data_IF_396421422589
#
_entry.id   IF_396421422589
#
_cell.length_a   1.000
_cell.length_b   1.000
_cell.length_c   1.000
_cell.angle_alpha   90.00
_cell.angle_beta   90.00
_cell.angle_gamma   90.00
#
_symmetry.space_group_name_H-M   'P 1'
#
loop_
_entity.id
_entity.type
_entity.pdbx_description
1 polymer ?
#
# COMPACT_ATOMS: atom_id res chain seq x y z
N UNK A 1 24.60 -40.12 16.04
CA UNK A 1 24.68 -39.09 17.56
C UNK A 1 26.17 -38.74 16.75
N UNK A 2 26.87 -37.91 16.44
CA UNK A 2 27.77 -37.27 15.94
C UNK A 2 29.16 -36.99 17.39
N UNK A 3 30.28 -37.81 17.62
CA UNK A 3 31.12 -37.90 18.18
C UNK A 3 32.24 -37.10 17.53
N UNK A 4 32.84 -35.72 18.53
CA UNK A 4 34.27 -35.05 18.54
C UNK A 4 35.13 -35.67 19.31
N UNK A 5 36.28 -35.13 19.26
CA UNK A 5 37.44 -35.56 20.05
C UNK A 5 37.55 -34.07 20.71
N UNK A 6 37.73 -34.44 22.01
CA UNK A 6 37.60 -33.31 22.93
C UNK A 6 39.73 -32.87 22.43
N UNK A 7 39.86 -30.97 22.09
CA UNK A 7 41.07 -30.79 21.81
C UNK A 7 41.97 -31.29 23.11
N UNK A 8 41.58 -31.07 23.87
CA UNK A 8 42.69 -31.30 25.01
C UNK A 8 42.91 -32.13 25.94
N UNK A 9 41.92 -32.76 26.02
CA UNK A 9 42.05 -34.55 26.77
C UNK A 9 41.74 -36.17 25.62
N UNK A 10 41.47 -35.53 23.98
CA UNK A 10 41.38 -36.38 23.16
C UNK A 10 40.00 -37.29 22.85
N UNK A 11 39.54 -37.26 24.23
CA UNK A 11 38.26 -38.15 24.54
C UNK A 11 36.90 -37.83 23.68
N UNK A 12 36.45 -38.96 23.04
CA UNK A 12 35.17 -39.02 21.81
C UNK A 12 34.37 -38.40 23.61
N UNK A 13 33.69 -37.32 22.40
CA UNK A 13 32.70 -36.68 23.60
C UNK A 13 31.52 -36.04 22.33
N UNK A 14 30.15 -36.45 22.94
CA UNK A 14 28.55 -35.76 22.05
C UNK A 14 29.46 -34.80 21.55
N UNK A 15 29.48 -34.28 20.36
CA UNK A 15 29.10 -32.61 19.41
C UNK A 15 28.31 -32.01 20.38
N UNK A 16 27.11 -32.38 21.17
CA UNK A 16 25.90 -31.43 21.66
C UNK A 16 26.45 -31.10 23.19
N UNK A 17 27.67 -31.91 23.68
CA UNK A 17 27.95 -31.55 24.95
C UNK A 17 28.40 -30.21 25.38
N UNK A 18 27.84 -29.76 26.25
CA UNK A 18 27.85 -28.26 26.67
C UNK A 18 29.85 -27.46 27.11
N UNK A 19 30.02 -28.94 28.02
CA UNK A 19 31.01 -29.37 28.76
C UNK A 19 31.83 -30.63 28.59
N UNK A 20 33.20 -30.73 28.64
CA UNK A 20 33.98 -32.04 28.71
C UNK A 20 33.90 -32.74 29.52
N UNK A 21 33.26 -33.81 30.17
CA UNK A 21 32.92 -34.82 31.41
C UNK A 21 34.52 -34.60 32.12
N UNK A 22 35.84 -35.03 31.39
CA UNK A 22 36.98 -35.90 31.35
C UNK A 22 37.91 -34.71 31.62
N UNK A 23 37.73 -33.28 31.24
CA UNK A 23 38.63 -32.09 31.57
C UNK A 23 38.31 -31.06 31.80
N UNK A 24 36.23 -30.89 31.80
CA UNK A 24 36.00 -29.66 32.18
C UNK A 24 35.76 -28.75 30.90
N UNK A 25 36.19 -28.60 29.29
CA UNK A 25 36.51 -27.44 28.93
C UNK A 25 35.27 -27.49 27.96
N UNK A 26 34.98 -26.16 27.26
CA UNK A 26 33.26 -25.97 26.74
C UNK A 26 34.30 -26.05 25.37
N UNK A 27 33.46 -26.92 24.84
CA UNK A 27 33.62 -27.40 23.21
C UNK A 27 33.32 -26.16 22.30
N UNK A 28 33.72 -25.25 21.54
CA UNK A 28 33.24 -24.36 20.59
C UNK A 28 32.43 -25.51 19.66
N UNK A 29 30.92 -24.95 20.29
CA UNK A 29 30.09 -25.58 18.80
C UNK A 29 30.39 -24.63 17.59
N UNK A 30 30.48 -25.43 16.67
CA UNK A 30 30.84 -24.68 14.95
C UNK A 30 29.01 -24.66 14.63
N UNK A 31 28.63 -22.99 15.42
CA UNK A 31 27.03 -22.98 14.47
C UNK A 31 27.34 -22.94 12.98
N UNK A 32 26.60 -23.41 12.48
CA UNK A 32 26.96 -23.41 10.78
C UNK A 32 26.09 -22.06 10.21
N UNK A 33 27.09 -20.86 10.36
CA UNK A 33 27.14 -19.72 10.08
C UNK A 33 26.42 -19.38 8.40
N UNK A 34 27.18 -20.58 7.49
CA UNK A 34 26.81 -20.15 6.28
C UNK A 34 24.87 -20.32 6.16
N UNK A 35 24.48 -21.40 6.41
CA UNK A 35 23.27 -21.40 6.79
C UNK A 35 22.09 -20.29 7.15
N UNK A 36 22.69 -19.43 8.19
CA UNK A 36 22.14 -18.35 8.13
C UNK A 36 22.06 -17.32 7.35
N UNK A 37 23.45 -17.32 6.98
CA UNK A 37 23.66 -15.93 5.67
C UNK A 37 22.66 -16.12 5.05
N UNK A 38 22.50 -17.66 4.60
CA UNK A 38 21.64 -17.64 3.23
C UNK A 38 20.19 -17.62 3.32
N UNK A 39 19.77 -17.92 4.58
CA UNK A 39 18.31 -17.69 5.09
C UNK A 39 17.94 -16.08 5.15
N UNK A 40 19.03 -15.52 5.39
CA UNK A 40 18.32 -13.78 5.41
C UNK A 40 18.84 -13.64 4.13
N UNK A 41 19.61 -14.06 3.57
CA UNK A 41 19.17 -13.26 1.60
C UNK A 41 18.31 -13.65 0.96
N UNK A 42 17.97 -15.12 1.37
CA UNK A 42 16.15 -15.44 0.67
C UNK A 42 15.39 -14.62 1.35
N UNK A 43 15.00 -14.20 2.57
CA UNK A 43 14.08 -13.33 3.21
C UNK A 43 13.95 -11.90 2.62
N UNK A 44 15.12 -11.23 2.63
CA UNK A 44 15.57 -9.95 1.68
C UNK A 44 14.82 -10.13 0.36
N UNK A 45 15.60 -11.06 -0.32
CA UNK A 45 14.99 -11.38 -1.93
C UNK A 45 13.78 -11.61 -1.99
N UNK A 46 13.46 -12.14 -0.98
CA UNK A 46 11.86 -12.65 -1.51
C UNK A 46 10.94 -11.20 -1.01
N UNK A 47 11.15 -10.37 0.27
CA UNK A 47 10.60 -9.36 0.64
C UNK A 47 11.12 -8.08 -0.40
N UNK A 48 12.10 -8.31 -0.99
CA UNK A 48 11.98 -7.14 -2.19
C UNK A 48 11.30 -7.73 -3.38
N UNK A 49 11.02 -9.22 -3.28
CA UNK A 49 10.09 -9.51 -4.75
C UNK A 49 8.70 -9.24 -4.49
N UNK A 50 8.72 -9.20 -3.26
CA UNK A 50 7.12 -8.99 -2.91
C UNK A 50 6.59 -7.69 -2.73
N UNK A 51 7.38 -6.97 -2.10
CA UNK A 51 6.86 -5.63 -1.62
C UNK A 51 7.81 -4.39 -2.93
N UNK A 52 8.94 -4.37 -3.28
CA UNK A 52 9.38 -3.87 -3.80
C UNK A 52 8.79 -3.84 -5.92
N UNK A 53 7.85 -4.30 -6.50
CA UNK A 53 6.99 -4.02 -7.56
C UNK A 53 5.25 -4.22 -7.56
N UNK A 54 4.77 -4.49 -6.72
CA UNK A 54 3.36 -5.00 -6.73
C UNK A 54 2.52 -3.49 -5.97
N UNK A 55 2.82 -3.04 -5.29
CA UNK A 55 2.19 -1.85 -4.51
C UNK A 55 1.69 -0.85 -4.87
N UNK A 56 2.35 -0.65 -5.78
CA UNK A 56 2.36 0.60 -6.50
C UNK A 56 0.89 0.71 -7.66
N UNK A 57 1.01 -0.44 -8.18
CA UNK A 57 -0.32 -0.60 -9.29
C UNK A 57 -1.45 -1.08 -8.90
N UNK A 58 -1.78 -1.47 -7.11
CA UNK A 58 -3.19 -1.87 -6.44
C UNK A 58 -3.26 -0.22 -5.75
N UNK A 59 -2.49 0.67 -5.42
CA UNK A 59 -2.38 1.98 -4.92
C UNK A 59 -3.46 2.86 -6.30
N UNK A 60 -2.77 3.07 -7.53
CA UNK A 60 -3.00 3.63 -8.41
C UNK A 60 -4.70 3.28 -9.19
N UNK A 61 -4.88 1.41 -9.18
CA UNK A 61 -6.31 1.36 -9.11
C UNK A 61 -7.27 1.09 -7.96
N UNK A 62 -6.52 1.43 -7.23
CA UNK A 62 -7.59 1.75 -5.53
C UNK A 62 -7.99 3.39 -5.46
N UNK A 63 -7.32 4.00 -5.93
CA UNK A 63 -7.99 5.48 -6.41
C UNK A 63 -7.74 6.10 -7.76
N UNK A 64 -8.18 5.08 -8.61
CA UNK A 64 -8.95 5.50 -9.98
C UNK A 64 -10.43 4.90 -9.80
N UNK A 65 -10.95 3.76 -8.45
CA UNK A 65 -11.81 3.43 -8.37
C UNK A 65 -12.09 4.69 -7.40
N UNK A 66 -11.74 4.95 -6.58
CA UNK A 66 -12.25 6.32 -5.24
C UNK A 66 -12.55 7.06 -6.30
N UNK A 67 -11.65 8.13 -7.17
CA UNK A 67 -12.21 9.24 -8.07
C UNK A 67 -13.49 9.36 -8.44
N UNK A 68 -14.04 8.21 -9.41
CA UNK A 68 -14.91 7.68 -9.86
C UNK A 68 -16.08 7.62 -8.99
N UNK A 69 -15.93 7.18 -7.61
CA UNK A 69 -16.56 7.21 -6.67
C UNK A 69 -17.18 8.35 -6.15
N UNK A 70 -16.22 9.44 -6.13
CA UNK A 70 -16.49 10.76 -5.69
C UNK A 70 -17.30 11.71 -6.73
N UNK A 71 -16.97 11.77 -7.81
CA UNK A 71 -17.51 12.17 -8.85
C UNK A 71 -19.35 11.78 -8.87
N UNK A 72 -19.54 10.89 -8.60
CA UNK A 72 -21.22 9.73 -8.56
C UNK A 72 -21.74 10.65 -7.12
N UNK A 73 -21.06 10.60 -6.22
CA UNK A 73 -21.15 10.99 -5.34
C UNK A 73 -21.62 12.59 -4.85
N UNK A 74 -20.87 13.70 -5.57
CA UNK A 74 -20.86 14.56 -5.85
C UNK A 74 -22.50 14.87 -6.87
N UNK A 75 -22.72 14.09 -8.31
CA UNK A 75 -23.60 14.08 -8.39
C UNK A 75 -25.34 13.86 -8.12
N UNK A 76 -24.78 13.41 -6.87
CA UNK A 76 -25.91 12.79 -6.29
C UNK A 76 -25.97 14.14 -4.73
N UNK A 77 -25.17 15.00 -4.79
CA UNK A 77 -25.17 15.95 -3.60
C UNK A 77 -25.34 17.53 -4.94
N UNK A 78 -25.43 17.30 -5.72
CA UNK A 78 -26.01 18.26 -6.62
C UNK A 78 -28.01 17.98 -7.54
N UNK A 79 -27.91 16.88 -7.37
CA UNK A 79 -29.49 16.65 -7.51
C UNK A 79 -30.24 17.32 -6.03
N UNK A 80 -29.58 16.94 -4.81
CA UNK A 80 -30.20 17.08 -3.42
C UNK A 80 -30.39 18.69 -3.80
N UNK A 81 -29.45 19.40 -3.93
CA UNK A 81 -29.27 20.76 -3.91
C UNK A 81 -30.31 21.03 -5.29
N UNK A 82 -30.04 21.22 -6.67
CA UNK A 82 -31.23 21.17 -7.20
C UNK A 82 -32.70 21.03 -7.08
N UNK A 83 -33.33 19.85 -5.88
CA UNK A 83 -34.62 19.84 -5.56
C UNK A 83 -35.31 20.85 -4.55
N UNK A 84 -33.95 21.13 -3.38
CA UNK A 84 -34.17 22.62 -2.84
C UNK A 84 -33.24 23.46 -2.25
N UNK A 85 -32.14 23.32 -3.07
CA UNK A 85 -31.34 24.55 -2.12
C UNK A 85 -31.47 26.21 -3.73
N UNK A 86 -30.77 26.62 -3.04
CA UNK A 86 -31.00 28.30 -3.90
C UNK A 86 -29.82 27.84 -5.13
N UNK A 87 -30.24 28.86 -6.25
CA UNK A 87 -29.70 28.83 -7.02
C UNK A 87 -28.25 29.32 -7.06
N UNK A 88 -27.41 30.05 -6.19
CA UNK A 88 -26.54 29.63 -6.27
C UNK A 88 -25.45 28.26 -5.84
N UNK A 89 -26.38 27.77 -4.33
CA UNK A 89 -25.52 26.24 -4.20
C UNK A 89 -26.28 25.27 -5.36
N UNK A 90 -26.64 25.68 -6.42
CA UNK A 90 -26.88 24.65 -7.48
C UNK A 90 -25.54 24.63 -8.54
N UNK A 91 -25.19 26.25 -8.53
CA UNK A 91 -23.93 26.61 -9.28
C UNK A 91 -22.84 26.25 -8.64
N UNK A 92 -22.86 26.30 -7.52
CA UNK A 92 -21.16 25.58 -6.17
C UNK A 92 -21.13 23.99 -6.85
N UNK A 93 -22.40 23.36 -6.58
CA UNK A 93 -22.21 21.86 -6.23
C UNK A 93 -22.09 21.72 -7.95
N UNK A 94 -22.90 22.11 -8.69
CA UNK A 94 -22.29 21.69 -10.30
C UNK A 94 -20.64 21.72 -10.71
N UNK A 95 -19.80 23.22 -9.96
CA UNK A 95 -19.10 23.18 -10.09
C UNK A 95 -17.95 22.13 -9.33
N UNK A 96 -18.39 21.71 -8.18
CA UNK A 96 -17.92 20.28 -7.57
C UNK A 96 -17.89 19.19 -8.40
N UNK A 97 -19.51 19.04 -8.90
CA UNK A 97 -19.14 17.74 -9.70
C UNK A 97 -18.23 17.91 -11.01
N UNK A 98 -18.51 19.10 -11.40
CA UNK A 98 -16.95 19.39 -12.59
C UNK A 98 -15.39 18.72 -12.42
N UNK A 99 -15.22 19.55 -11.41
CA UNK A 99 -14.03 19.03 -10.53
C UNK A 99 -13.33 17.94 -10.77
N UNK A 100 -14.73 17.06 -9.78
CA UNK A 100 -14.49 15.75 -9.49
C UNK A 100 -14.29 14.98 -10.48
N UNK A 101 -15.02 15.02 -12.26
CA UNK A 101 -14.48 14.36 -12.92
C UNK A 101 -13.40 14.71 -13.55
N UNK A 102 -12.99 16.03 -13.39
CA UNK A 102 -11.62 16.15 -13.72
C UNK A 102 -11.00 15.79 -13.15
N UNK A 103 -10.67 15.42 -11.84
CA UNK A 103 -10.40 14.91 -11.09
C UNK A 103 -10.16 12.89 -11.84
N UNK A 104 -11.20 12.23 -11.80
CA UNK A 104 -11.53 11.34 -12.22
C UNK A 104 -10.69 10.87 -13.83
N UNK A 105 -10.32 11.96 -14.41
CA UNK A 105 -9.43 12.34 -15.87
C UNK A 105 -11.21 11.49 -17.01
N UNK A 106 -12.11 12.26 -16.77
CA UNK A 106 -13.38 11.78 -17.39
C UNK A 106 -13.56 12.88 -18.18
N UNK A 107 -12.81 13.25 -19.04
CA UNK A 107 -13.06 14.50 -19.88
C UNK A 107 -14.81 14.27 -20.47
N UNK A 108 -15.58 13.13 -20.91
CA UNK A 108 -16.59 13.16 -21.61
C UNK A 108 -17.46 13.80 -20.75
N UNK A 109 -17.56 13.43 -19.30
CA UNK A 109 -18.68 13.95 -18.16
C UNK A 109 -18.25 15.07 -17.80
N UNK A 110 -16.74 15.23 -17.73
CA UNK A 110 -16.40 17.11 -17.21
C UNK A 110 -16.92 17.92 -18.41
N UNK A 111 -16.73 17.26 -19.47
CA UNK A 111 -17.06 18.91 -20.82
C UNK A 111 -18.99 18.79 -20.55
N UNK A 112 -19.83 17.72 -20.58
CA UNK A 112 -21.29 17.71 -20.02
C UNK A 112 -21.31 18.69 -18.68
N UNK A 113 -20.81 18.47 -17.59
CA UNK A 113 -21.10 18.97 -16.42
C UNK A 113 -20.50 20.29 -16.14
N UNK A 114 -19.53 21.00 -17.06
CA UNK A 114 -18.94 22.32 -17.57
C UNK A 114 -20.45 23.34 -18.49
N UNK A 115 -20.86 21.97 -18.71
CA UNK A 115 -22.23 23.36 -19.26
C UNK A 115 -23.47 23.21 -18.41
N UNK A 116 -23.42 22.18 -17.71
CA UNK A 116 -24.44 22.30 -17.07
C UNK A 116 -24.35 23.45 -15.89
N UNK A 117 -23.34 23.36 -15.42
CA UNK A 117 -22.23 24.06 -14.71
C UNK A 117 -22.72 25.80 -15.17
N UNK A 118 -22.36 26.16 -16.35
CA UNK A 118 -22.30 27.53 -16.92
C UNK A 118 -24.24 27.47 -17.09
N UNK A 119 -24.76 27.19 -17.12
CA UNK A 119 -26.61 26.95 -17.89
C UNK A 119 -26.74 27.58 -16.03
N UNK A 120 -26.29 26.52 -15.03
CA UNK A 120 -27.34 26.74 -13.52
C UNK A 120 -26.43 28.04 -12.44
N UNK A 121 -25.28 28.59 -13.34
CA UNK A 121 -24.36 29.77 -12.54
C UNK A 121 -24.93 30.70 -13.05
N UNK A 122 -25.37 30.86 -14.73
CA UNK A 122 -25.96 32.15 -15.32
C UNK A 122 -27.38 32.12 -14.32
N UNK A 123 -28.10 31.33 -14.42
CA UNK A 123 -29.60 31.37 -13.83
C UNK A 123 -29.02 31.78 -11.85
N UNK A 124 -28.13 31.94 -11.62
CA UNK A 124 -28.23 32.03 -10.36
C UNK A 124 -27.22 33.71 -10.48
N UNK A 125 -27.15 34.12 -11.65
CA UNK A 125 -26.39 35.73 -11.70
C UNK A 125 -24.62 35.80 -11.59
N UNK A 126 -24.37 34.73 -11.36
CA UNK A 126 -23.15 34.50 -11.28
C UNK A 126 -22.12 34.54 -12.61
N UNK A 127 -20.97 35.42 -12.96
CA UNK A 127 -20.09 35.79 -13.90
C UNK A 127 -18.94 34.28 -14.15
N UNK A 128 -19.12 33.61 -15.11
CA UNK A 128 -17.86 32.52 -15.11
C UNK A 128 -17.42 32.40 -16.17
#
# INVERSE_FOLDING_TARGET
>A
MALQACHECGTQISSEAKTCPSCGVIPKNKSNTVSQVVGVVCIIGFAWFYFGGGLEKQAAKEMSNIEAQVARDAVKQYNIAKAAGAPIDICVQAGLVSASYLQAKDDTNYAKWKDIEAADCSAAGVPR
#
